data_IF_842758367805
#
_entry.id   IF_842758367805
#
_cell.length_a   1.000
_cell.length_b   1.000
_cell.length_c   1.000
_cell.angle_alpha   90.00
_cell.angle_beta   90.00
_cell.angle_gamma   90.00
#
_symmetry.space_group_name_H-M   'P 1'
#
loop_
_entity.id
_entity.type
_entity.pdbx_description
1 polymer ?
#
# COMPACT_ATOMS: atom_id res chain seq x y z
N UNK A 1 -10.09 7.55 21.55
CA UNK A 1 -8.98 7.16 20.43
C UNK A 1 -7.44 7.82 20.74
N UNK A 2 -6.22 7.83 21.13
CA UNK A 2 -4.87 8.11 20.85
C UNK A 2 -4.66 7.48 20.00
N UNK A 3 -4.28 8.54 19.02
CA UNK A 3 -3.78 8.48 17.80
C UNK A 3 -2.24 7.26 17.56
N UNK A 4 -2.44 6.27 17.37
CA UNK A 4 -1.05 6.10 17.00
C UNK A 4 0.22 6.71 16.44
N UNK A 5 1.88 6.59 16.30
CA UNK A 5 2.18 7.92 16.04
C UNK A 5 3.03 6.43 14.44
N UNK A 6 3.14 7.45 13.85
CA UNK A 6 3.49 6.54 12.28
C UNK A 6 4.65 6.87 11.70
N UNK A 7 5.24 5.84 11.10
CA UNK A 7 6.72 6.38 10.20
C UNK A 7 6.26 5.70 8.87
N UNK A 8 6.35 6.97 7.55
CA UNK A 8 5.72 6.45 6.34
C UNK A 8 7.60 6.61 5.72
N UNK A 9 7.49 5.26 5.11
CA UNK A 9 8.99 5.09 4.51
C UNK A 9 8.50 4.61 2.86
N UNK A 10 9.14 5.00 2.01
CA UNK A 10 9.40 4.71 0.50
C UNK A 10 9.78 3.53 0.43
N UNK A 11 9.32 2.37 -0.12
CA UNK A 11 9.02 0.53 -0.45
C UNK A 11 8.94 0.21 -1.28
N UNK A 12 9.48 -1.08 -1.74
CA UNK A 12 9.16 -1.76 -3.12
C UNK A 12 7.53 -2.23 -2.83
N UNK A 13 6.78 -2.41 -3.88
CA UNK A 13 5.70 -3.09 -3.66
C UNK A 13 5.76 -4.28 -3.82
N UNK A 14 6.86 -4.33 -4.25
CA UNK A 14 7.38 -6.56 -4.09
C UNK A 14 8.12 -6.88 -2.58
N UNK A 15 8.40 -6.10 -1.86
CA UNK A 15 8.87 -6.56 -0.59
C UNK A 15 7.18 -7.17 0.27
N UNK A 16 7.87 -8.55 1.02
CA UNK A 16 7.20 -9.12 1.43
C UNK A 16 6.31 -8.62 2.27
N UNK A 17 6.25 -7.53 3.35
CA UNK A 17 6.06 -6.63 4.07
C UNK A 17 4.17 -5.62 3.01
N UNK A 18 5.04 -4.98 1.79
CA UNK A 18 4.03 -4.81 1.19
C UNK A 18 2.87 -5.46 0.25
N UNK A 19 3.58 -6.95 0.46
CA UNK A 19 2.54 -8.16 -0.45
C UNK A 19 1.20 -8.48 0.76
N UNK A 20 1.98 -8.87 1.33
CA UNK A 20 0.98 -8.99 2.86
C UNK A 20 -0.02 -8.00 2.91
N UNK A 21 0.30 -7.01 2.74
CA UNK A 21 -0.71 -5.18 2.88
C UNK A 21 -1.88 -5.60 1.98
N UNK A 22 -1.08 -6.10 0.64
CA UNK A 22 -2.10 -5.83 -0.44
C UNK A 22 -2.78 -7.10 -0.62
N UNK A 23 -2.49 -8.25 -0.43
CA UNK A 23 -3.45 -9.19 -0.16
C UNK A 23 -4.03 -9.11 1.75
N UNK A 24 -4.20 -8.74 2.20
CA UNK A 24 -5.51 -7.71 3.10
C UNK A 24 -6.01 -7.20 2.94
N UNK A 25 -5.65 -5.96 1.90
CA UNK A 25 -6.78 -5.31 1.07
C UNK A 25 -7.98 -5.57 0.22
N UNK A 26 -6.91 -6.44 -0.46
CA UNK A 26 -7.17 -7.54 -1.55
C UNK A 26 -8.64 -8.17 -1.19
N UNK A 27 -8.68 -8.93 0.12
CA UNK A 27 -9.46 -9.60 0.54
C UNK A 27 -10.32 -9.15 1.43
N UNK A 28 -10.26 -7.78 1.99
CA UNK A 28 -11.29 -6.88 2.45
C UNK A 28 -12.45 -6.20 1.10
N UNK A 29 -11.92 -5.92 0.46
CA UNK A 29 -12.40 -5.33 -0.62
C UNK A 29 -13.28 -6.64 -1.23
N UNK A 30 -12.43 -7.94 -1.60
CA UNK A 30 -13.30 -9.18 -1.70
C UNK A 30 -14.85 -9.47 -1.41
N UNK A 31 -14.61 -9.22 0.27
CA UNK A 31 -15.96 -9.63 1.47
C UNK A 31 -16.62 -7.85 0.75
N UNK A 32 -16.20 -7.14 0.49
CA UNK A 32 -17.03 -5.50 0.61
C UNK A 32 -17.72 -5.55 -1.05
N UNK A 33 -17.10 -6.32 -2.09
CA UNK A 33 -18.00 -5.58 -3.63
C UNK A 33 -17.90 -6.70 -3.96
N UNK A 34 -17.16 -8.31 -3.92
CA UNK A 34 -17.47 -9.45 -4.41
C UNK A 34 -16.25 -9.52 -5.60
N UNK A 35 -15.53 -8.31 -5.18
CA UNK A 35 -13.84 -8.39 -6.68
C UNK A 35 -12.56 -8.07 -5.69
N UNK A 36 -11.87 -8.94 -5.89
CA UNK A 36 -10.65 -8.79 -5.17
C UNK A 36 -9.63 -7.40 -5.47
N UNK A 37 -10.19 -6.79 -6.35
CA UNK A 37 -9.76 -4.96 -6.86
C UNK A 37 -8.41 -5.72 -7.54
N UNK A 38 -7.58 -6.75 -7.95
CA UNK A 38 -6.29 -6.84 -7.57
C UNK A 38 -5.72 -6.75 -9.89
N UNK A 39 -6.84 -6.81 -9.85
CA UNK A 39 -6.95 -6.44 -11.75
C UNK A 39 -6.86 -4.69 -11.93
N UNK A 40 -7.05 -3.91 -10.78
CA UNK A 40 -6.72 -2.24 -10.88
C UNK A 40 -5.64 -1.58 -10.86
N UNK A 41 -5.22 -2.62 -10.31
CA UNK A 41 -3.51 -2.17 -9.74
C UNK A 41 -2.14 -3.01 -10.49
N UNK A 42 -1.63 -2.11 -10.95
CA UNK A 42 -0.59 -2.29 -11.81
C UNK A 42 0.56 -1.74 -10.90
N UNK A 43 1.62 -2.46 -10.29
CA UNK A 43 3.03 -2.19 -9.72
C UNK A 43 3.71 -1.63 -10.31
N UNK A 44 3.92 -2.24 -11.62
CA UNK A 44 4.70 -1.28 -12.75
C UNK A 44 4.28 0.06 -12.68
N UNK A 45 3.00 0.42 -12.86
CA UNK A 45 2.45 1.93 -13.22
C UNK A 45 2.92 2.93 -11.99
N UNK A 46 3.77 1.76 -10.64
CA UNK A 46 3.75 3.01 -9.69
C UNK A 46 5.40 3.21 -9.89
N UNK A 47 6.11 2.75 -10.44
CA UNK A 47 7.66 2.54 -11.04
C UNK A 47 7.96 3.78 -12.08
N UNK A 48 6.74 4.70 -12.68
CA UNK A 48 7.30 5.31 -13.52
C UNK A 48 7.34 6.87 -13.15
N UNK A 49 8.31 7.58 -13.83
CA UNK A 49 8.80 8.94 -13.59
C UNK A 49 7.23 9.51 -13.06
N UNK A 50 7.59 9.50 -11.55
CA UNK A 50 7.37 10.28 -10.28
C UNK A 50 6.40 10.12 -9.83
N UNK A 51 6.38 8.33 -9.88
CA UNK A 51 5.33 7.52 -8.98
C UNK A 51 6.56 7.08 -7.78
N UNK A 52 5.37 6.57 -6.93
CA UNK A 52 6.63 6.16 -5.47
C UNK A 52 5.13 5.04 -5.03
N UNK A 53 5.76 4.28 -4.11
CA UNK A 53 4.97 3.36 -3.45
C UNK A 53 5.90 3.30 -1.59
N UNK A 54 4.85 3.87 -0.94
CA UNK A 54 5.07 3.77 0.70
C UNK A 54 4.15 2.89 1.57
N UNK A 55 5.34 2.60 2.44
CA UNK A 55 4.41 1.87 3.95
C UNK A 55 4.28 2.67 5.00
N UNK A 56 3.16 2.80 5.28
CA UNK A 56 3.15 3.07 7.12
C UNK A 56 3.69 1.88 8.26
N UNK A 57 4.16 2.52 9.05
CA UNK A 57 5.07 1.65 9.98
C UNK A 57 4.50 2.41 11.35
N UNK A 58 3.97 1.90 12.34
CA UNK A 58 3.75 1.89 13.71
C UNK A 58 5.33 1.77 14.49
N UNK A 59 5.19 3.36 15.68
CA UNK A 59 6.44 3.31 16.16
C UNK A 59 6.38 3.36 17.59
N UNK A 60 6.71 2.25 18.26
CA UNK A 60 8.64 1.83 17.90
C UNK A 60 8.11 0.44 17.85
N UNK A 61 7.26 -0.44 17.49
CA UNK A 61 7.24 -1.36 17.10
C UNK A 61 7.62 -2.07 15.41
N UNK A 62 7.82 -1.13 15.18
CA UNK A 62 7.84 -1.56 13.67
C UNK A 62 6.62 -2.46 12.63
N UNK A 63 5.75 -2.28 13.09
CA UNK A 63 4.84 -3.16 12.63
C UNK A 63 3.98 -2.57 10.71
N UNK A 64 4.15 -3.48 10.24
CA UNK A 64 3.51 -2.44 9.00
C UNK A 64 2.26 -2.80 9.01
N UNK A 65 1.17 -1.12 8.69
CA UNK A 65 -0.21 -0.93 9.54
C UNK A 65 -0.48 -0.90 8.17
N UNK A 66 0.21 -0.35 6.75
CA UNK A 66 -0.75 -0.09 5.63
C UNK A 66 0.10 0.29 4.28
N UNK A 67 -0.38 0.81 3.18
CA UNK A 67 1.05 0.71 2.23
C UNK A 67 -0.15 1.51 0.93
N UNK A 68 0.53 2.27 0.28
CA UNK A 68 -0.18 3.24 -0.67
C UNK A 68 0.73 3.53 -1.84
N UNK A 69 0.19 3.77 -3.47
CA UNK A 69 0.70 4.15 -4.28
C UNK A 69 0.63 5.42 -4.72
N UNK A 70 1.43 6.51 -5.09
CA UNK A 70 1.16 7.56 -5.77
C UNK A 70 1.75 7.35 -7.32
N UNK A 71 0.98 8.09 -7.88
CA UNK A 71 1.59 8.21 -8.84
C UNK A 71 0.85 10.04 -9.77
N UNK A 72 1.55 10.56 -10.45
CA UNK A 72 1.01 11.58 -11.11
C UNK A 72 -0.02 11.37 -11.99
N UNK A 73 -1.10 12.40 -11.59
CA UNK A 73 -1.65 12.48 -12.37
C UNK A 73 -1.79 13.03 -13.90
N UNK A 74 -1.83 12.34 -15.58
CA UNK A 74 -1.19 13.08 -16.29
C UNK A 74 -1.35 14.76 -16.84
N UNK A 75 -0.67 15.56 -17.09
CA UNK A 75 -0.36 16.78 -16.64
C UNK A 75 -1.84 17.48 -17.58
#
# INVERSE_FOLDING_TARGET
MTPTPLAIRLASPHSAAARSLMDELSAALSALTGDDGRTSFDPAQTFGAGGCFAIAYAVPDGTALGCGALQPLAP
#
